data_IF_613433134843
#
_entry.id   IF_613433134843
#
_cell.length_a   1.000
_cell.length_b   1.000
_cell.length_c   1.000
_cell.angle_alpha   90.00
_cell.angle_beta   90.00
_cell.angle_gamma   90.00
#
_symmetry.space_group_name_H-M   'P 1'
#
loop_
_entity.id
_entity.type
_entity.pdbx_description
1 polymer ?
#
# COMPACT_ATOMS: atom_id res chain seq x y z
N UNK A 1 22.80 30.98 0.94
CA UNK A 1 21.65 30.74 0.47
C UNK A 1 21.42 29.13 1.01
N UNK A 2 20.21 29.41 2.09
CA UNK A 2 20.37 27.93 3.10
C UNK A 2 19.52 27.03 2.47
N UNK A 3 20.47 25.70 1.59
CA UNK A 3 19.68 24.70 1.30
C UNK A 3 18.23 24.80 1.73
N UNK A 4 16.99 24.91 1.06
CA UNK A 4 15.22 24.29 1.29
C UNK A 4 15.62 22.61 0.89
N UNK A 5 15.97 22.03 1.94
CA UNK A 5 15.17 20.27 2.21
C UNK A 5 13.59 20.86 1.97
N UNK A 6 13.79 20.32 0.24
CA UNK A 6 12.43 20.12 0.16
C UNK A 6 11.59 19.07 0.76
N UNK A 7 10.90 19.97 1.36
CA UNK A 7 10.24 18.63 2.42
C UNK A 7 8.67 18.86 1.61
N UNK A 8 8.18 17.34 1.40
CA UNK A 8 7.37 17.03 0.66
C UNK A 8 6.37 15.97 1.67
N UNK A 9 4.92 16.51 1.88
CA UNK A 9 3.94 15.93 2.60
C UNK A 9 2.73 16.00 1.68
N UNK A 10 2.63 13.87 2.22
CA UNK A 10 1.43 13.39 1.29
C UNK A 10 0.31 12.66 2.34
N UNK A 11 -0.59 12.62 1.53
CA UNK A 11 -1.86 11.47 2.24
C UNK A 11 -1.32 10.11 2.33
N UNK A 12 -1.37 9.34 3.41
CA UNK A 12 -1.21 7.58 3.63
C UNK A 12 -2.53 7.06 3.43
N UNK A 13 -3.42 7.25 2.73
CA UNK A 13 -4.57 7.00 2.62
C UNK A 13 -5.05 5.55 3.17
N UNK A 14 -4.66 5.49 4.44
CA UNK A 14 -4.58 4.84 5.75
C UNK A 14 -5.74 3.60 5.37
N UNK A 15 -6.97 4.47 5.51
CA UNK A 15 -8.20 3.74 4.95
C UNK A 15 -8.66 2.50 3.67
N UNK A 16 -8.23 3.27 2.85
CA UNK A 16 -8.16 3.06 1.34
C UNK A 16 -7.24 1.51 0.99
N UNK A 17 -5.81 1.42 2.05
CA UNK A 17 -5.24 0.53 2.12
C UNK A 17 -5.47 -0.06 2.81
N UNK A 18 -6.16 -0.34 3.83
CA UNK A 18 -6.52 -1.58 4.69
C UNK A 18 -7.80 -1.79 3.37
N UNK A 19 -8.95 -1.07 2.95
CA UNK A 19 -9.71 -1.69 2.43
C UNK A 19 -9.12 -2.25 0.98
N UNK A 20 -7.90 -2.54 0.13
CA UNK A 20 -7.36 -2.55 -0.69
C UNK A 20 -6.85 -4.28 -0.35
N UNK A 21 -6.04 -4.19 1.09
CA UNK A 21 -5.18 -5.36 1.52
C UNK A 21 -6.84 -6.35 1.69
N UNK A 22 -7.95 -6.04 2.52
CA UNK A 22 -8.74 -6.61 2.85
C UNK A 22 -9.56 -7.27 1.54
N UNK A 23 -9.91 -6.40 0.49
CA UNK A 23 -10.49 -6.66 -0.42
C UNK A 23 -9.61 -8.14 -1.47
N UNK A 24 -8.16 -8.24 -1.76
CA UNK A 24 -7.66 -9.11 -1.86
C UNK A 24 -7.36 -10.28 -0.89
N UNK A 25 -7.64 -10.24 0.12
CA UNK A 25 -7.77 -11.27 0.74
C UNK A 25 -8.87 -12.14 0.59
N UNK A 26 -10.13 -10.90 0.70
CA UNK A 26 -11.22 -12.07 -0.01
C UNK A 26 -11.25 -12.49 -1.02
N UNK A 27 -10.39 -12.01 -2.15
CA UNK A 27 -10.36 -12.70 -3.30
C UNK A 27 -9.37 -14.08 -3.21
N UNK A 28 -8.62 -13.85 -2.49
CA UNK A 28 -7.18 -15.09 -2.30
C UNK A 28 -8.43 -16.07 -1.85
N UNK A 29 -8.92 -15.92 -0.56
CA UNK A 29 -10.01 -16.85 0.06
C UNK A 29 -10.84 -17.68 -1.11
N UNK A 30 -11.30 -16.76 -1.69
CA UNK A 30 -12.38 -17.26 -2.72
C UNK A 30 -11.97 -18.03 -3.55
N UNK A 31 -10.87 -17.84 -4.09
CA UNK A 31 -10.23 -18.37 -5.18
C UNK A 31 -9.36 -19.96 -4.71
N UNK A 32 -8.83 -19.73 -3.49
CA UNK A 32 -8.30 -21.30 -2.58
C UNK A 32 -9.49 -22.46 -2.78
N UNK A 33 -10.94 -21.72 -2.24
CA UNK A 33 -12.11 -22.51 -2.08
C UNK A 33 -12.77 -22.92 -3.61
N UNK A 34 -12.29 -22.31 -4.75
CA UNK A 34 -12.54 -22.74 -6.20
C UNK A 34 -11.57 -23.55 -6.38
N UNK A 35 -10.56 -23.57 -6.39
CA UNK A 35 -9.33 -24.37 -6.65
C UNK A 35 -9.27 -25.67 -5.86
N UNK A 36 -9.82 -25.67 -4.88
CA UNK A 36 -10.31 -27.07 -3.64
C UNK A 36 -11.43 -27.66 -4.69
N UNK A 37 -12.43 -27.09 -5.05
CA UNK A 37 -13.34 -27.69 -5.44
C UNK A 37 -13.24 -28.06 -6.68
N UNK A 38 -12.14 -27.38 -8.04
CA UNK A 38 -11.45 -27.91 -8.95
C UNK A 38 -10.46 -29.07 -8.98
N UNK A 39 -9.90 -29.48 -7.69
CA UNK A 39 -9.20 -30.51 -7.31
C UNK A 39 -10.10 -31.61 -7.34
N UNK A 40 -11.11 -31.40 -6.58
CA UNK A 40 -11.85 -32.57 -6.08
C UNK A 40 -12.73 -32.96 -7.46
N UNK A 41 -13.33 -32.11 -8.37
CA UNK A 41 -13.75 -31.97 -9.52
C UNK A 41 -12.93 -33.37 -10.61
N UNK A 42 -11.40 -33.52 -10.70
CA UNK A 42 -10.87 -33.51 -11.55
C UNK A 42 -10.30 -34.92 -10.64
N UNK A 43 -10.48 -35.20 -9.08
CA UNK A 43 -9.82 -36.77 -8.92
C UNK A 43 -11.04 -37.61 -8.90
N UNK A 44 -12.43 -37.25 -9.20
CA UNK A 44 -13.36 -37.31 -8.89
C UNK A 44 -14.14 -37.93 -10.68
N UNK A 45 -12.80 -37.62 -11.83
CA UNK A 45 -13.40 -37.86 -12.63
C UNK A 45 -13.34 -39.33 -13.11
N UNK A 46 -14.13 -39.81 -14.41
CA UNK A 46 -14.42 -40.81 -15.14
C UNK A 46 -12.75 -41.14 -15.79
N UNK A 47 -12.02 -39.81 -16.38
CA UNK A 47 -10.94 -39.94 -17.12
C UNK A 47 -9.11 -40.12 -16.14
N UNK A 48 -8.25 -40.82 -16.49
CA UNK A 48 -7.38 -41.11 -15.53
C UNK A 48 -6.52 -39.89 -15.78
N UNK A 49 -6.39 -39.05 -16.48
CA UNK A 49 -5.70 -38.27 -16.98
C UNK A 49 -5.74 -36.94 -16.33
N UNK A 50 -6.95 -37.42 -16.10
CA UNK A 50 -7.70 -36.17 -15.10
C UNK A 50 -7.44 -36.24 -13.30
N UNK A 51 -7.85 -37.10 -13.05
CA UNK A 51 -7.23 -37.74 -11.85
C UNK A 51 -5.61 -37.55 -11.23
N UNK A 52 -5.17 -37.63 -12.35
CA UNK A 52 -3.34 -37.24 -12.03
C UNK A 52 -3.07 -35.73 -11.42
N UNK A 53 -3.95 -35.37 -11.82
CA UNK A 53 -3.57 -33.08 -11.79
C UNK A 53 -3.03 -33.28 -10.60
N UNK A 54 -4.08 -33.46 -9.73
CA UNK A 54 -4.26 -32.74 -7.74
C UNK A 54 -2.60 -33.61 -7.57
N UNK A 55 -2.20 -35.00 -8.16
CA UNK A 55 -0.94 -35.31 -7.55
C UNK A 55 0.41 -34.78 -8.86
N UNK A 56 0.06 -34.22 -9.49
CA UNK A 56 1.80 -34.19 -10.37
C UNK A 56 1.24 -32.90 -11.28
N UNK A 57 1.88 -31.54 -10.83
CA UNK A 57 1.40 -30.28 -10.90
C UNK A 57 2.23 -30.55 -12.44
N UNK A 58 3.35 -31.14 -13.06
CA UNK A 58 3.82 -31.40 -14.45
C UNK A 58 2.44 -32.22 -15.04
N UNK A 59 1.40 -32.89 -14.92
CA UNK A 59 0.76 -33.32 -15.71
C UNK A 59 -0.43 -32.74 -15.78
N UNK A 60 -0.70 -31.64 -14.17
CA UNK A 60 -1.68 -30.42 -14.79
C UNK A 60 -1.03 -29.66 -15.69
N UNK A 61 0.38 -29.32 -15.92
CA UNK A 61 0.68 -28.24 -16.88
C UNK A 61 1.10 -28.67 -17.67
N UNK A 62 1.33 -29.90 -18.29
CA UNK A 62 1.91 -30.72 -19.64
C UNK A 62 0.34 -30.62 -20.18
N UNK A 63 -0.79 -31.15 -19.63
CA UNK A 63 -1.93 -31.69 -20.00
C UNK A 63 -3.11 -31.15 -19.50
N UNK A 64 -3.15 -30.13 -18.47
CA UNK A 64 -4.02 -29.56 -18.20
C UNK A 64 -4.53 -28.63 -19.65
N UNK A 65 -5.60 -27.77 -19.29
CA UNK A 65 -6.52 -26.78 -20.17
C UNK A 65 -6.31 -25.97 -19.39
N UNK A 66 -6.17 -24.80 -19.73
CA UNK A 66 -6.20 -23.32 -19.09
C UNK A 66 -7.86 -22.51 -19.70
N UNK A 67 -8.76 -23.35 -18.61
CA UNK A 67 -10.26 -23.24 -19.08
C UNK A 67 -10.67 -22.33 -17.89
N UNK A 68 -11.69 -21.53 -18.07
CA UNK A 68 -12.39 -20.72 -16.81
C UNK A 68 -12.63 -22.21 -15.80
N UNK A 69 -12.41 -21.80 -14.30
CA UNK A 69 -12.96 -22.93 -13.25
C UNK A 69 -11.48 -23.93 -13.12
N UNK A 70 -10.73 -24.42 -14.13
CA UNK A 70 -9.51 -25.04 -14.23
C UNK A 70 -8.68 -25.15 -13.04
N UNK A 71 -8.44 -25.91 -12.62
CA UNK A 71 -7.19 -26.16 -11.84
C UNK A 71 -5.77 -25.06 -12.46
N UNK A 72 -5.56 -25.39 -13.54
CA UNK A 72 -4.58 -24.25 -13.59
C UNK A 72 -4.85 -23.18 -14.34
N UNK A 73 -6.22 -22.39 -14.75
CA UNK A 73 -6.18 -20.87 -14.35
C UNK A 73 -6.46 -20.28 -13.66
N UNK A 74 -7.12 -21.31 -12.25
CA UNK A 74 -7.33 -20.85 -11.36
C UNK A 74 -5.84 -20.73 -10.55
N UNK A 75 -4.77 -21.23 -10.49
CA UNK A 75 -3.58 -21.26 -10.10
C UNK A 75 -2.91 -20.11 -10.32
N UNK A 76 -2.68 -19.66 -11.62
CA UNK A 76 -2.46 -18.78 -12.09
C UNK A 76 -3.05 -17.67 -11.54
N UNK A 77 -4.33 -17.24 -11.46
CA UNK A 77 -4.88 -16.15 -10.53
C UNK A 77 -4.73 -16.14 -9.60
N UNK A 78 -4.51 -17.12 -8.49
CA UNK A 78 -4.07 -17.26 -7.15
C UNK A 78 -2.34 -16.39 -7.12
N UNK A 79 -2.00 -17.03 -8.21
CA UNK A 79 -0.54 -16.30 -8.25
C UNK A 79 -0.71 -14.67 -8.64
N UNK A 80 -1.13 -13.97 -9.18
CA UNK A 80 -1.19 -13.13 -9.97
C UNK A 80 -1.66 -12.14 -8.16
N UNK A 81 -2.98 -12.66 -8.07
CA UNK A 81 -3.52 -11.76 -6.95
C UNK A 81 -2.78 -11.99 -5.57
N UNK A 82 -2.32 -13.00 -5.06
CA UNK A 82 -0.81 -13.15 -4.05
C UNK A 82 0.11 -12.54 -4.20
N UNK A 83 0.66 -12.10 -5.70
CA UNK A 83 1.71 -11.33 -6.09
C UNK A 83 0.77 -9.32 -5.32
N UNK A 84 -0.04 -9.30 -5.69
CA UNK A 84 -0.64 -8.15 -5.53
C UNK A 84 -0.82 -7.96 -4.19
N UNK A 85 -1.33 -8.46 -3.55
CA UNK A 85 -1.12 -8.89 -2.19
C UNK A 85 -0.13 -8.74 -1.08
N UNK A 86 1.03 -9.51 -1.87
CA UNK A 86 2.33 -9.27 -1.04
C UNK A 86 2.67 -7.76 -1.27
N UNK A 87 2.75 -7.43 -2.93
CA UNK A 87 3.17 -6.28 -2.94
C UNK A 87 2.91 -5.06 -2.29
N UNK A 88 1.17 -5.04 -2.19
CA UNK A 88 0.68 -3.76 -1.73
C UNK A 88 0.96 -3.91 0.02
N UNK A 89 0.91 -5.36 0.49
CA UNK A 89 1.14 -5.16 2.16
C UNK A 89 2.81 -4.60 2.29
N UNK A 90 3.78 -4.86 1.79
CA UNK A 90 4.86 -4.57 2.01
C UNK A 90 4.87 -3.04 1.74
N UNK A 91 4.42 -2.56 0.57
CA UNK A 91 4.09 -0.99 0.13
C UNK A 91 3.62 -0.23 1.02
N UNK A 92 2.24 -0.82 1.88
CA UNK A 92 1.57 -0.26 3.07
C UNK A 92 2.61 -0.08 4.44
N UNK A 93 2.80 -1.18 4.62
CA UNK A 93 3.62 -1.42 6.02
C UNK A 93 5.02 -0.65 5.68
N UNK A 94 5.43 -0.28 4.56
CA UNK A 94 6.38 1.15 4.50
C UNK A 94 5.90 2.47 4.37
N UNK A 95 4.57 2.68 4.32
CA UNK A 95 4.17 3.90 4.47
C UNK A 95 3.47 4.28 5.51
N UNK A 96 3.12 2.82 6.66
CA UNK A 96 2.97 3.30 7.75
C UNK A 96 4.18 3.51 8.74
N UNK A 97 5.42 3.10 8.32
CA UNK A 97 6.70 3.85 9.13
C UNK A 97 6.89 4.59 9.09
N UNK A 98 6.84 5.78 8.23
CA UNK A 98 6.80 6.94 7.84
C UNK A 98 6.42 8.03 9.09
N UNK A 99 6.78 9.14 9.10
CA UNK A 99 6.72 9.56 10.41
C UNK A 99 5.93 10.81 10.08
N UNK A 100 4.96 11.00 10.83
CA UNK A 100 4.07 11.95 10.81
C UNK A 100 4.55 13.43 10.72
N UNK A 101 4.23 14.02 9.98
CA UNK A 101 5.06 15.31 9.74
C UNK A 101 4.98 16.25 10.78
N UNK A 102 6.16 17.11 10.65
CA UNK A 102 5.89 18.17 12.26
C UNK A 102 5.16 19.75 12.40
N UNK A 103 5.15 20.11 12.99
CA UNK A 103 4.21 21.16 13.11
C UNK A 103 4.97 21.98 12.12
N UNK A 104 5.84 22.14 12.15
CA UNK A 104 6.87 23.32 11.50
C UNK A 104 6.60 23.18 9.96
N UNK A 105 7.23 22.22 9.44
CA UNK A 105 6.72 21.52 7.99
C UNK A 105 5.18 21.61 7.34
N UNK A 106 4.73 21.26 8.38
CA UNK A 106 2.94 21.37 7.88
C UNK A 106 2.68 23.16 7.94
N UNK A 107 3.27 23.88 8.72
CA UNK A 107 2.82 25.28 8.68
C UNK A 107 3.34 25.72 7.74
N UNK A 108 4.67 25.48 7.20
CA UNK A 108 5.27 25.65 5.67
C UNK A 108 4.76 25.52 4.75
N UNK A 109 4.03 23.76 4.31
CA UNK A 109 3.29 23.88 3.32
C UNK A 109 1.68 24.68 3.25
N UNK A 110 1.28 24.85 4.17
CA UNK A 110 0.11 25.39 4.46
C UNK A 110 0.17 27.04 3.65
N UNK A 111 1.65 27.65 4.19
CA UNK A 111 1.92 28.90 4.20
C UNK A 111 2.18 29.32 2.37
N UNK A 112 2.57 27.97 1.80
CA UNK A 112 2.95 27.56 0.57
C UNK A 112 1.66 27.50 -0.90
N UNK A 113 1.11 26.71 -0.37
CA UNK A 113 -0.43 26.34 -0.33
C UNK A 113 -1.52 27.79 -0.07
N UNK A 114 -0.72 28.75 0.54
CA UNK A 114 -1.71 30.08 0.52
C UNK A 114 -0.99 30.93 -0.36
N UNK A 115 -0.06 30.91 -0.91
CA UNK A 115 0.91 31.64 -1.52
C UNK A 115 0.50 32.01 -2.96
N UNK A 116 0.12 33.30 -3.21
CA UNK A 116 -0.86 33.48 -4.27
C UNK A 116 0.13 33.29 -6.00
N UNK A 117 1.39 33.05 -5.46
CA UNK A 117 2.10 33.55 -6.52
C UNK A 117 2.85 32.17 -6.32
N UNK A 118 2.76 31.09 -5.87
CA UNK A 118 3.17 29.61 -5.90
C UNK A 118 1.97 28.47 -5.79
N UNK A 119 1.27 28.38 -5.40
CA UNK A 119 0.04 27.17 -4.81
C UNK A 119 -1.14 28.03 -4.51
N UNK A 120 -1.60 28.92 -4.84
CA UNK A 120 -3.07 29.32 -4.46
C UNK A 120 -4.64 28.54 -5.40
N UNK A 121 -4.09 27.79 -6.58
CA UNK A 121 -4.80 27.35 -7.42
C UNK A 121 -5.15 26.07 -7.20
N UNK A 122 -5.03 25.04 -6.30
CA UNK A 122 -4.48 23.84 -6.19
C UNK A 122 -6.04 23.53 -5.18
N UNK A 123 -5.79 24.34 -4.25
CA UNK A 123 -7.32 23.59 -3.67
C UNK A 123 -8.75 24.21 -4.26
N UNK A 124 -9.04 22.75 -4.63
CA UNK A 124 -10.73 22.64 -4.90
C UNK A 124 -11.52 21.80 -3.89
N UNK A 125 -12.72 21.69 -4.15
CA UNK A 125 -13.19 20.93 -2.76
C UNK A 125 -13.17 20.05 -2.65
N UNK A 126 -12.29 18.30 -3.08
CA UNK A 126 -12.03 17.11 -2.44
C UNK A 126 -10.44 17.67 -1.50
N UNK A 127 -9.81 18.56 -2.52
CA UNK A 127 -8.10 19.36 -1.86
C UNK A 127 -8.74 20.27 -0.52
N UNK A 128 -9.63 20.90 -0.30
CA UNK A 128 -10.05 21.47 0.76
C UNK A 128 -10.09 20.57 2.17
N UNK A 129 -11.01 19.62 1.77
CA UNK A 129 -10.94 18.30 3.19
C UNK A 129 -9.98 17.96 3.08
N UNK A 130 -8.56 17.52 2.45
CA UNK A 130 -7.69 16.92 2.85
C UNK A 130 -6.48 17.78 3.15
N UNK A 131 -6.09 19.22 3.11
CA UNK A 131 -5.29 19.90 4.00
C UNK A 131 -6.01 21.10 4.62
N UNK A 132 -7.91 21.05 5.18
CA UNK A 132 -7.84 21.95 5.75
C UNK A 132 -8.46 23.46 4.77
N UNK A 133 -9.17 23.92 5.49
CA UNK A 133 -10.24 25.13 4.91
C UNK A 133 -8.60 26.14 5.13
N UNK A 134 -8.35 26.92 3.93
CA UNK A 134 -7.03 27.65 4.09
C UNK A 134 -7.56 29.24 4.81
N UNK A 135 -8.95 28.95 4.87
CA UNK A 135 -9.70 30.68 5.60
C UNK A 135 -10.98 30.35 6.27
N UNK A 136 -10.82 30.93 7.38
CA UNK A 136 -11.97 30.72 8.42
C UNK A 136 -11.03 30.35 9.62
N UNK A 137 -12.42 30.80 10.66
CA UNK A 137 -12.03 30.61 12.15
C UNK A 137 -12.14 28.92 12.81
N UNK A 138 -12.23 28.37 11.49
CA UNK A 138 -12.34 26.73 11.86
C UNK A 138 -11.52 26.07 11.43
N UNK A 139 -10.11 26.27 10.84
CA UNK A 139 -9.03 25.20 10.26
C UNK A 139 -8.56 24.35 11.55
N UNK A 140 -9.11 23.58 11.44
CA UNK A 140 -9.13 22.33 11.99
C UNK A 140 -7.92 21.55 11.37
N UNK A 141 -6.99 20.90 11.18
CA UNK A 141 -6.09 20.27 10.28
C UNK A 141 -6.45 19.25 11.06
N UNK A 142 -6.70 17.95 9.98
CA UNK A 142 -6.91 16.35 9.90
C UNK A 142 -5.54 15.87 9.69
N UNK A 143 -4.19 15.99 10.81
CA UNK A 143 -3.50 15.96 10.53
C UNK A 143 -3.16 14.03 10.83
N UNK A 144 -4.39 13.27 10.97
CA UNK A 144 -4.17 11.85 11.25
C UNK A 144 -3.61 10.98 10.44
N UNK A 145 -3.59 11.28 9.00
CA UNK A 145 -3.72 10.23 7.97
C UNK A 145 -2.51 11.31 6.78
N UNK A 146 -1.31 12.29 7.13
CA UNK A 146 -0.10 12.56 6.63
C UNK A 146 1.24 11.98 7.08
N UNK A 147 1.63 11.77 5.72
CA UNK A 147 3.53 11.09 6.02
C UNK A 147 4.09 12.50 5.42
N UNK A 148 5.39 12.68 5.72
CA UNK A 148 6.57 13.04 5.32
C UNK A 148 7.31 12.49 4.14
N UNK A 149 7.72 12.97 3.22
CA UNK A 149 8.81 12.11 2.48
C UNK A 149 9.83 13.33 2.57
N UNK A 150 11.34 13.32 3.20
CA UNK A 150 12.31 14.06 3.29
C UNK A 150 13.35 13.32 2.04
N UNK A 151 13.72 14.13 0.95
CA UNK A 151 14.31 14.29 -0.33
C UNK A 151 15.97 14.33 0.52
N UNK A 152 16.51 14.20 1.56
CA UNK A 152 17.48 14.32 2.29
C UNK A 152 19.03 14.02 0.91
N UNK A 153 19.49 15.18 0.36
CA UNK A 153 20.51 14.93 -0.38
C UNK A 153 21.06 14.84 0.76
N UNK A 154 22.16 13.07 0.68
CA UNK A 154 23.02 12.75 1.84
C UNK A 154 23.58 13.15 3.07
N UNK A 155 23.04 13.81 3.94
CA UNK A 155 23.55 14.20 5.30
C UNK A 155 22.67 14.93 6.19
N UNK A 156 22.39 13.86 7.11
CA UNK A 156 22.58 14.68 8.81
C UNK A 156 21.78 13.70 9.36
N UNK A 157 22.72 12.14 9.97
CA UNK A 157 22.12 11.42 11.27
C UNK A 157 22.10 12.77 12.18
N UNK A 158 20.79 12.40 12.80
CA UNK A 158 20.48 12.70 14.11
C UNK A 158 20.38 11.44 14.93
N UNK A 159 21.83 10.77 15.06
CA UNK A 159 21.75 10.09 16.20
C UNK A 159 21.71 10.76 17.22
N UNK A 160 20.77 11.07 18.13
CA UNK A 160 20.84 11.77 19.52
C UNK A 160 21.34 10.69 20.61
N UNK A 161 22.45 9.73 20.43
CA UNK A 161 23.09 9.30 21.42
C UNK A 161 23.49 10.33 22.99
N UNK A 162 22.80 10.37 23.63
CA UNK A 162 22.48 11.29 24.80
C UNK A 162 23.77 10.10 25.82
N UNK A 163 25.28 10.18 25.52
CA UNK A 163 26.11 9.75 26.50
C UNK A 163 25.57 10.36 27.88
N UNK A 164 25.35 9.47 28.76
CA UNK A 164 25.45 9.67 30.29
C UNK A 164 26.91 8.79 30.67
N UNK A 165 28.01 9.98 30.33
CA UNK A 165 29.40 9.67 31.45
C UNK A 165 29.01 9.73 33.00
N UNK A 166 29.12 8.31 33.45
CA UNK A 166 29.20 8.39 34.75
C UNK A 166 30.61 7.74 35.10
N UNK A 167 31.62 8.53 35.72
CA UNK A 167 32.55 8.44 36.03
C UNK A 167 32.72 7.99 38.05
N UNK A 168 32.78 7.43 38.39
CA UNK A 168 33.64 6.89 40.01
C UNK A 168 32.49 5.91 40.36
#
# INVERSE_FOLDING_TARGET
MTEVDDVVIFRRFSKLNMLNLLGLQAELAGLELSYEAACDIDDDSSNPQERGFTRSFYELREFGQIIPGSQLELLDRIHDTLHNYNSALLQVSRVLQLDKPDKYDLERLHEWLRDKDRGALFLHKPEEEIWGKLSGSDAKTSTSDQVTFIQRESGFSRGGYYYSSLSL
#
